data_IF_106600082346
#
_entry.id   IF_106600082346
#
_cell.length_a   1.000
_cell.length_b   1.000
_cell.length_c   1.000
_cell.angle_alpha   90.00
_cell.angle_beta   90.00
_cell.angle_gamma   90.00
#
_symmetry.space_group_name_H-M   'P 1'
#
loop_
_entity.id
_entity.type
_entity.pdbx_description
1 polymer ?
#
# COMPACT_ATOMS: atom_id res chain seq x y z
N UNK A 1 3.60 -17.68 13.28
CA UNK A 1 2.86 -16.88 14.85
C UNK A 1 3.53 -15.96 15.02
N UNK A 2 4.75 -16.31 15.79
CA UNK A 2 5.83 -15.33 16.51
C UNK A 2 6.25 -14.16 15.77
N UNK A 3 6.51 -14.15 14.30
CA UNK A 3 6.87 -13.15 13.40
C UNK A 3 5.78 -12.02 13.01
N UNK A 4 4.16 -13.02 13.40
CA UNK A 4 2.84 -11.81 12.94
C UNK A 4 3.28 -10.94 13.62
N UNK A 5 3.29 -11.36 15.02
CA UNK A 5 2.74 -10.67 16.09
C UNK A 5 4.26 -9.21 16.03
N UNK A 6 5.39 -10.09 16.28
CA UNK A 6 5.96 -8.95 15.64
C UNK A 6 6.19 -8.11 14.74
N UNK A 7 5.22 -8.56 13.57
CA UNK A 7 5.32 -7.43 12.33
C UNK A 7 4.47 -6.63 12.75
N UNK A 8 3.20 -6.81 13.47
CA UNK A 8 2.39 -6.31 14.10
C UNK A 8 2.43 -5.37 15.32
N UNK A 9 3.26 -5.46 16.08
CA UNK A 9 3.58 -4.71 16.93
C UNK A 9 4.30 -3.71 16.40
N UNK A 10 5.33 -3.96 15.71
CA UNK A 10 6.39 -3.15 14.63
C UNK A 10 5.63 -2.28 13.96
N UNK A 11 4.50 -2.67 13.26
CA UNK A 11 3.33 -1.65 12.68
C UNK A 11 2.90 -0.80 13.13
N UNK A 12 2.67 -0.61 14.58
CA UNK A 12 2.04 0.10 15.44
C UNK A 12 3.27 1.07 15.85
N UNK A 13 4.23 0.41 16.04
CA UNK A 13 5.14 1.34 16.80
C UNK A 13 5.52 2.63 16.01
N UNK A 14 5.26 2.10 14.31
CA UNK A 14 5.81 3.16 13.52
C UNK A 14 4.53 3.89 13.10
N UNK A 15 3.09 3.42 13.36
CA UNK A 15 1.88 3.71 13.46
C UNK A 15 1.81 4.95 14.48
N UNK A 16 2.32 4.84 15.95
CA UNK A 16 2.71 5.71 16.49
C UNK A 16 3.80 6.58 16.68
N UNK A 17 4.71 6.54 15.63
CA UNK A 17 5.96 7.04 15.14
C UNK A 17 6.78 6.64 16.66
N UNK A 18 6.60 5.73 17.83
CA UNK A 18 7.28 5.74 18.91
C UNK A 18 9.06 4.80 18.16
N UNK A 19 9.14 4.77 16.98
CA UNK A 19 10.13 4.18 15.91
C UNK A 19 10.35 5.30 15.24
N UNK A 20 11.92 5.87 14.69
CA UNK A 20 11.91 6.46 14.13
C UNK A 20 11.71 6.21 12.50
N UNK A 21 11.29 6.94 11.26
CA UNK A 21 10.76 6.54 10.08
C UNK A 21 12.20 6.51 9.44
N UNK A 22 12.80 5.88 9.38
CA UNK A 22 14.66 6.30 8.66
C UNK A 22 14.61 5.19 7.79
N UNK A 23 14.20 3.96 7.36
CA UNK A 23 14.11 3.07 6.36
C UNK A 23 13.54 2.68 5.43
N UNK A 24 12.59 3.40 5.11
CA UNK A 24 11.46 3.17 4.22
C UNK A 24 11.55 2.61 3.00
N UNK A 25 12.53 3.63 2.45
CA UNK A 25 13.02 3.41 0.64
C UNK A 25 13.77 1.86 0.59
N UNK A 26 13.68 1.19 1.38
CA UNK A 26 14.06 -0.58 1.11
C UNK A 26 13.05 -1.14 0.92
N UNK A 27 12.20 -0.61 1.77
CA UNK A 27 10.88 -2.09 1.99
C UNK A 27 9.84 -1.83 1.05
N UNK A 28 9.46 -3.35 0.17
CA UNK A 28 7.84 -3.33 -0.36
C UNK A 28 6.82 -3.75 0.58
N UNK A 29 5.93 -3.14 0.53
CA UNK A 29 4.82 -3.70 1.42
C UNK A 29 3.66 -4.27 0.84
N UNK A 30 3.31 -5.55 0.84
CA UNK A 30 2.48 -6.27 -0.37
C UNK A 30 1.49 -6.26 0.51
N UNK A 31 0.21 -5.93 -0.38
CA UNK A 31 -0.68 -6.01 0.38
C UNK A 31 -1.88 -6.46 -0.89
N UNK A 32 -3.23 -7.39 0.17
CA UNK A 32 -4.37 -7.93 -0.82
C UNK A 32 -5.51 -6.90 -1.22
N UNK A 33 -5.46 -7.65 -2.79
CA UNK A 33 -5.91 -6.43 -3.87
C UNK A 33 -6.75 -7.46 -4.45
N UNK A 34 -7.15 -8.59 -4.01
CA UNK A 34 -8.02 -9.40 -4.89
C UNK A 34 -9.53 -8.64 -5.43
N UNK A 35 -10.30 -8.20 -4.84
CA UNK A 35 -11.51 -7.61 -5.40
C UNK A 35 -11.39 -6.03 -5.97
N UNK A 36 -9.97 -5.41 -5.60
CA UNK A 36 -9.24 -3.77 -6.16
C UNK A 36 -8.52 -3.92 -7.01
N UNK A 37 -8.03 -4.77 -7.41
CA UNK A 37 -6.77 -4.77 -8.34
C UNK A 37 -6.94 -4.28 -9.36
N UNK A 38 -7.66 -4.30 -10.37
CA UNK A 38 -8.21 -3.40 -11.44
C UNK A 38 -8.40 -2.19 -11.04
N UNK A 39 -9.35 -1.89 -10.17
CA UNK A 39 -9.27 0.02 -10.03
C UNK A 39 -7.70 0.57 -8.99
N UNK A 40 -7.29 -0.38 -8.45
CA UNK A 40 -5.95 0.16 -7.99
C UNK A 40 -5.04 0.51 -9.12
N UNK A 41 -4.73 -0.57 -10.28
CA UNK A 41 -3.94 -0.66 -11.19
C UNK A 41 -3.92 0.85 -12.14
N UNK A 42 -5.65 0.67 -12.29
CA UNK A 42 -6.00 1.87 -13.26
C UNK A 42 -5.92 3.06 -12.69
N UNK A 43 -6.01 3.66 -11.53
CA UNK A 43 -6.32 4.92 -10.77
C UNK A 43 -4.94 5.04 -10.07
N UNK A 44 -4.34 3.94 -9.83
CA UNK A 44 -2.87 4.21 -9.45
C UNK A 44 -2.71 4.54 -8.01
N UNK A 45 -3.66 4.22 -7.55
CA UNK A 45 -3.87 4.17 -5.61
C UNK A 45 -4.43 2.94 -4.88
N UNK A 46 -4.05 2.36 -3.79
CA UNK A 46 -4.51 1.63 -3.15
C UNK A 46 -4.96 2.61 -1.70
N UNK A 47 -5.84 1.83 -1.55
CA UNK A 47 -6.68 2.18 0.23
C UNK A 47 -7.09 1.33 1.06
N UNK A 48 -6.62 1.71 2.31
CA UNK A 48 -6.53 0.68 3.76
C UNK A 48 -7.60 1.37 4.76
N UNK A 49 -7.88 0.64 5.62
CA UNK A 49 -8.35 1.38 6.63
C UNK A 49 -7.98 2.09 7.66
N UNK A 50 -7.94 3.53 8.22
CA UNK A 50 -7.05 4.70 8.43
C UNK A 50 -6.70 4.22 9.73
N UNK A 51 -7.48 3.19 10.60
CA UNK A 51 -6.71 2.61 11.95
C UNK A 51 -5.87 1.67 12.09
N UNK A 52 -5.43 0.99 10.66
CA UNK A 52 -4.59 -0.02 10.14
C UNK A 52 -3.14 0.44 10.04
N UNK A 53 -2.39 0.56 11.13
CA UNK A 53 -1.17 0.19 10.94
C UNK A 53 -0.42 -0.13 9.92
N UNK A 54 0.73 0.47 9.77
CA UNK A 54 2.03 0.01 9.13
C UNK A 54 3.29 0.75 9.08
N UNK A 55 4.20 -0.03 8.49
CA UNK A 55 5.65 0.13 9.06
C UNK A 55 5.99 0.95 7.72
N UNK A 56 7.28 2.01 7.64
CA UNK A 56 7.28 2.64 6.62
C UNK A 56 8.07 1.95 5.34
N UNK A 57 7.26 2.34 4.15
CA UNK A 57 7.80 1.85 3.23
C UNK A 57 7.48 2.70 2.00
N UNK A 58 8.43 2.87 1.12
CA UNK A 58 8.49 3.20 -0.38
C UNK A 58 7.69 2.82 -1.27
N UNK A 59 7.56 1.11 -1.50
CA UNK A 59 6.62 0.42 -2.53
C UNK A 59 5.75 -0.51 -2.16
N UNK A 60 4.51 -0.39 -2.76
CA UNK A 60 3.52 -1.13 -2.86
C UNK A 60 3.53 -1.94 -4.14
N UNK A 61 2.95 -3.26 -3.53
CA UNK A 61 2.71 -4.29 -4.09
C UNK A 61 1.15 -4.97 -3.93
N UNK A 62 0.71 -4.87 -4.90
CA UNK A 62 -0.50 -5.80 -5.18
C UNK A 62 -0.75 -7.35 -5.90
N UNK A 63 -1.45 -7.68 -4.36
CA UNK A 63 -1.24 -9.30 -4.28
C UNK A 63 -2.36 -10.23 -4.66
N UNK A 64 -2.60 -10.77 -5.68
CA UNK A 64 -3.87 -11.48 -5.98
C UNK A 64 -3.47 -12.74 -6.42
N UNK A 65 -4.35 -13.72 -6.49
CA UNK A 65 -4.14 -14.92 -6.83
C UNK A 65 -2.47 -15.67 -6.98
N UNK A 66 -2.24 -15.73 -5.69
CA UNK A 66 -0.29 -16.25 -5.17
C UNK A 66 0.49 -15.90 -5.72
N UNK A 67 0.12 -14.25 -5.98
CA UNK A 67 1.42 -13.69 -6.60
C UNK A 67 1.00 -11.97 -6.22
N UNK A 68 2.39 -11.36 -5.85
CA UNK A 68 2.14 -9.99 -5.96
C UNK A 68 2.10 -9.60 -7.94
N UNK A 69 1.08 -9.25 -7.86
CA UNK A 69 0.58 -7.97 -9.20
C UNK A 69 1.55 -7.58 -10.12
N UNK A 70 1.52 -6.19 -9.04
CA UNK A 70 2.07 -5.06 -9.86
C UNK A 70 2.65 -4.13 -8.60
N UNK A 71 3.31 -3.65 -8.77
CA UNK A 71 4.30 -3.22 -7.62
C UNK A 71 4.96 -1.52 -8.40
N UNK A 72 4.18 -0.60 -7.47
CA UNK A 72 4.32 1.40 -7.40
C UNK A 72 5.44 1.48 -6.52
N UNK A 73 5.67 3.13 -6.79
CA UNK A 73 6.44 3.77 -5.68
C UNK A 73 5.56 4.58 -5.39
N UNK A 74 5.27 4.66 -3.73
CA UNK A 74 4.65 6.09 -3.12
C UNK A 74 5.06 7.41 -3.58
N UNK A 75 4.23 7.81 -4.11
CA UNK A 75 4.16 9.38 -3.70
C UNK A 75 3.36 9.79 -2.72
N UNK A 76 2.61 9.80 -2.47
CA UNK A 76 1.53 10.93 -1.53
C UNK A 76 0.90 9.53 -0.80
N UNK A 77 0.93 10.29 0.38
CA UNK A 77 -0.33 9.17 1.38
C UNK A 77 -1.40 10.45 1.90
N UNK A 78 -2.66 10.09 1.95
CA UNK A 78 -3.35 10.89 2.27
C UNK A 78 -4.46 10.19 2.90
N UNK A 79 -5.24 10.87 3.95
CA UNK A 79 -6.20 10.44 4.55
C UNK A 79 -7.17 11.14 4.32
N UNK A 80 -8.46 10.29 3.85
CA UNK A 80 -10.09 10.98 3.91
C UNK A 80 -10.92 10.40 5.05
N UNK A 81 -11.41 11.30 6.06
CA UNK A 81 -12.60 11.01 6.81
C UNK A 81 -13.48 11.54 6.61
N UNK A 82 -15.10 10.74 6.78
CA UNK A 82 -16.03 11.68 6.58
C UNK A 82 -16.56 12.12 7.75
N UNK A 83 -16.82 13.51 8.27
CA UNK A 83 -17.25 14.02 9.40
C UNK A 83 -18.52 13.83 9.19
N UNK A 84 -19.40 14.54 11.01
CA UNK A 84 -20.57 14.57 10.74
C UNK A 84 -22.16 15.05 9.95
N UNK A 85 -21.20 15.61 9.23
CA UNK A 85 -22.03 16.60 8.48
C UNK A 85 -22.47 16.11 7.05
N UNK A 86 -21.34 14.65 6.39
CA UNK A 86 -21.24 14.22 5.40
C UNK A 86 -20.37 14.59 4.68
N UNK A 87 -19.64 15.46 4.94
CA UNK A 87 -17.88 16.36 4.35
C UNK A 87 -16.90 15.30 4.61
N UNK A 88 -15.97 15.14 3.57
CA UNK A 88 -14.39 14.32 3.34
C UNK A 88 -13.66 15.35 4.03
N UNK A 89 -12.82 15.17 5.12
CA UNK A 89 -11.35 15.81 5.59
C UNK A 89 -10.53 14.99 5.24
N UNK A 90 -9.47 16.24 4.57
CA UNK A 90 -8.30 15.41 4.18
C UNK A 90 -7.03 15.74 5.49
N UNK A 91 -6.16 14.72 5.52
CA UNK A 91 -5.00 15.34 5.99
C UNK A 91 -3.69 14.49 5.01
N UNK A 92 -3.04 15.12 4.88
CA UNK A 92 -1.75 14.99 3.95
C UNK A 92 -0.54 14.41 4.84
N UNK A 93 -0.11 12.69 4.95
CA UNK A 93 0.71 12.01 5.84
C UNK A 93 2.09 12.09 5.07
N UNK A 94 1.91 11.95 3.73
CA UNK A 94 3.00 12.34 2.99
C UNK A 94 3.07 12.78 1.28
N UNK A 95 3.93 13.58 0.75
CA UNK A 95 4.24 14.14 -0.39
C UNK A 95 3.11 15.25 -0.80
N UNK A 96 2.47 15.65 -1.40
CA UNK A 96 1.47 16.54 -1.35
C UNK A 96 0.08 16.30 -2.04
N UNK A 97 -0.89 17.07 -1.93
CA UNK A 97 -2.24 16.75 -2.19
C UNK A 97 -2.19 18.14 -3.43
N UNK A 98 -3.09 17.13 -4.58
CA UNK A 98 -3.78 17.63 -5.99
C UNK A 98 -4.85 17.44 -5.64
N UNK A 99 -5.89 18.19 -6.46
CA UNK A 99 -6.82 17.86 -6.98
C UNK A 99 -7.59 17.17 -7.66
N UNK A 100 -6.12 16.56 -8.90
CA UNK A 100 -6.53 14.82 -9.14
C UNK A 100 -6.65 13.86 -7.87
N UNK A 101 -5.84 13.98 -6.88
CA UNK A 101 -5.97 13.34 -5.71
C UNK A 101 -7.40 13.10 -5.44
N UNK A 102 -8.15 14.41 -4.92
CA UNK A 102 -9.33 14.16 -4.42
C UNK A 102 -10.66 13.78 -5.16
N UNK A 103 -10.41 13.61 -6.85
CA UNK A 103 -10.99 13.04 -7.89
C UNK A 103 -11.03 11.38 -7.76
N UNK A 104 -9.43 11.24 -7.69
CA UNK A 104 -9.17 9.89 -7.64
C UNK A 104 -9.86 9.17 -6.34
N UNK A 105 -10.21 9.71 -5.12
CA UNK A 105 -10.40 9.33 -3.70
C UNK A 105 -12.08 9.15 -3.71
N UNK A 106 -12.83 10.25 -4.70
CA UNK A 106 -14.35 10.30 -4.72
C UNK A 106 -14.62 8.78 -5.41
N UNK A 107 -13.82 8.71 -6.63
CA UNK A 107 -13.93 7.34 -7.45
C UNK A 107 -13.89 6.05 -6.49
N UNK A 108 -12.48 6.12 -6.03
CA UNK A 108 -12.01 5.17 -4.61
C UNK A 108 -13.53 4.62 -3.68
N UNK A 109 -14.20 6.02 -3.29
CA UNK A 109 -15.16 6.04 -2.16
C UNK A 109 -16.20 5.07 -2.80
N UNK A 110 -16.57 5.40 -4.24
CA UNK A 110 -17.99 4.77 -4.69
C UNK A 110 -17.75 3.32 -5.42
N UNK A 111 -16.24 3.21 -6.27
CA UNK A 111 -16.20 1.93 -5.97
C UNK A 111 -15.90 0.84 -4.89
N UNK A 112 -15.09 0.97 -3.60
CA UNK A 112 -15.58 0.78 -2.49
C UNK A 112 -17.50 0.06 -1.95
N UNK A 113 -17.85 1.23 -1.97
CA UNK A 113 -19.18 0.98 -1.30
C UNK A 113 -19.92 -0.01 -2.35
N UNK A 114 -19.47 0.14 -4.01
CA UNK A 114 -19.89 -0.81 -4.77
C UNK A 114 -19.89 -1.88 -4.30
N UNK A 115 -18.70 -2.58 -3.83
CA UNK A 115 -18.06 -3.62 -3.04
C UNK A 115 -18.39 -4.36 -1.71
N UNK A 116 -19.32 -3.08 -0.85
CA UNK A 116 -20.07 -3.20 0.38
C UNK A 116 -18.71 -2.79 1.50
N UNK A 117 -17.57 -2.16 1.20
CA UNK A 117 -17.18 -1.31 1.91
C UNK A 117 -17.68 0.04 2.51
N UNK A 118 -17.46 0.04 3.79
CA UNK A 118 -18.00 0.93 4.08
C UNK A 118 -17.11 2.54 4.05
N UNK A 119 -15.90 2.62 3.64
CA UNK A 119 -15.25 4.22 2.96
C UNK A 119 -15.80 4.95 3.65
N UNK A 120 -15.50 5.13 5.34
CA UNK A 120 -16.02 6.43 6.21
C UNK A 120 -14.36 7.01 6.80
N UNK A 121 -13.60 6.27 6.34
CA UNK A 121 -12.11 6.82 7.54
C UNK A 121 -11.43 5.85 6.64
N UNK A 122 -10.90 6.63 5.43
CA UNK A 122 -9.34 5.24 4.67
C UNK A 122 -8.31 6.19 4.62
N UNK A 123 -6.96 5.42 4.43
CA UNK A 123 -5.90 6.49 3.89
C UNK A 123 -5.42 5.51 2.49
N UNK A 124 -5.36 6.66 1.72
CA UNK A 124 -4.78 6.18 0.07
C UNK A 124 -3.46 6.87 0.36
N UNK A 125 -3.20 5.40 -0.40
CA UNK A 125 -1.69 5.46 -0.27
C UNK A 125 -1.19 5.54 -2.20
N UNK A 126 -0.82 6.88 -2.84
CA UNK A 126 -0.67 6.95 -4.19
C UNK A 126 0.63 6.79 -4.91
N UNK A 127 0.62 6.15 -5.66
CA UNK A 127 2.19 5.62 -7.03
C UNK A 127 2.37 6.67 -8.08
N UNK A 128 3.11 6.55 -8.67
CA UNK A 128 3.03 7.36 -10.00
C UNK A 128 2.61 6.57 -10.96
N UNK A 129 2.90 4.91 -11.03
CA UNK A 129 2.00 4.62 -11.90
C UNK A 129 2.74 2.62 -10.99
N UNK A 130 1.56 1.65 -11.27
CA UNK A 130 2.11 0.29 -10.73
C UNK A 130 2.25 -0.26 -12.37
N UNK A 131 3.11 -1.18 -12.02
CA UNK A 131 3.98 -2.02 -13.47
C UNK A 131 4.06 -3.71 -12.80
N UNK A 132 3.18 -3.85 -13.75
CA UNK A 132 3.09 -5.57 -13.72
C UNK A 132 4.35 -6.27 -13.08
N UNK A 133 4.00 -7.46 -12.82
CA UNK A 133 5.00 -8.52 -12.17
C UNK A 133 4.21 -9.55 -11.98
N UNK A 134 4.79 -10.34 -11.62
CA UNK A 134 4.42 -11.67 -10.90
C UNK A 134 5.16 -12.74 -10.30
N UNK A 135 5.87 -11.69 -9.08
CA UNK A 135 5.85 -12.07 -8.20
C UNK A 135 5.80 -13.12 -7.19
N UNK A 136 5.64 -14.27 -7.54
CA UNK A 136 5.44 -15.36 -6.74
C UNK A 136 5.39 -16.33 -5.78
N UNK A 137 4.17 -16.34 -5.03
CA UNK A 137 4.59 -16.73 -3.63
C UNK A 137 5.03 -18.28 -3.56
N UNK A 138 6.13 -18.98 -2.83
CA UNK A 138 7.08 -19.82 -2.99
C UNK A 138 6.33 -20.90 -1.52
N UNK A 139 5.30 -20.13 -0.81
CA UNK A 139 4.64 -21.16 0.23
C UNK A 139 3.19 -21.42 0.52
N UNK A 140 3.12 -22.20 0.92
CA UNK A 140 2.09 -23.24 0.09
C UNK A 140 0.72 -22.53 1.05
N UNK A 141 0.76 -21.86 2.11
CA UNK A 141 -0.56 -21.32 2.98
C UNK A 141 -0.88 -19.50 2.23
N UNK A 142 -2.01 -19.01 1.86
CA UNK A 142 -2.40 -18.03 1.92
C UNK A 142 -1.88 -16.59 3.15
N UNK A 143 -1.51 -15.37 2.17
CA UNK A 143 -0.34 -14.53 3.28
C UNK A 143 -1.86 -14.05 4.28
N UNK A 144 -2.28 -14.12 5.43
CA UNK A 144 -2.65 -13.69 6.32
C UNK A 144 -2.24 -12.37 6.91
N UNK A 145 -2.66 -11.11 6.47
CA UNK A 145 -2.59 -9.96 6.68
C UNK A 145 -1.27 -9.28 5.37
N UNK A 146 -0.64 -8.11 6.08
CA UNK A 146 0.29 -7.49 5.15
C UNK A 146 1.78 -7.84 5.33
N UNK A 147 2.46 -7.94 4.15
CA UNK A 147 3.87 -8.59 4.09
C UNK A 147 4.42 -7.34 4.04
N UNK A 148 5.77 -7.11 4.91
CA UNK A 148 6.82 -6.62 4.29
C UNK A 148 8.45 -7.51 3.50
N UNK A 149 8.60 -6.65 2.58
CA UNK A 149 9.96 -7.65 1.86
C UNK A 149 11.19 -6.30 1.59
N UNK A 150 12.51 -6.75 2.45
CA UNK A 150 14.06 -6.02 2.74
C UNK A 150 14.10 -6.09 1.09
N UNK A 151 13.58 -5.32 -0.29
CA UNK A 151 13.78 -5.05 -1.38
C UNK A 151 15.79 -5.21 -1.97
N UNK A 152 15.99 -5.34 -0.71
CA UNK A 152 17.95 -5.05 -0.93
C UNK A 152 18.07 -6.83 -0.89
N UNK A 153 17.78 -7.55 0.06
CA UNK A 153 17.88 -8.79 0.48
C UNK A 153 16.90 -9.51 -0.97
N UNK A 154 15.91 -9.12 -1.26
CA UNK A 154 14.83 -9.91 -2.41
C UNK A 154 15.79 -10.05 -3.55
N UNK A 155 16.65 -8.60 -4.14
CA UNK A 155 16.88 -8.34 -5.38
C UNK A 155 18.82 -8.71 -4.98
N UNK A 156 19.04 -8.61 -3.80
CA UNK A 156 20.75 -9.16 -3.63
C UNK A 156 21.37 -7.60 -4.49
N UNK A 157 21.08 -6.46 -4.04
CA UNK A 157 21.71 -5.47 -4.69
C UNK A 157 21.71 -4.54 -3.15
N UNK A 158 22.29 -3.16 -3.37
CA UNK A 158 22.68 -2.27 -1.84
C UNK A 158 22.20 -0.89 -2.21
N UNK A 159 21.80 -1.10 -3.78
CA UNK A 159 20.88 -0.04 -4.60
C UNK A 159 19.78 -0.61 -4.87
N UNK A 160 18.52 0.38 -5.00
CA UNK A 160 16.98 -0.42 -5.55
C UNK A 160 16.78 0.46 -6.93
N UNK A 161 16.83 -0.64 -8.26
CA UNK A 161 16.41 0.12 -9.45
C UNK A 161 15.47 1.01 -9.14
N UNK A 162 14.90 1.65 -10.80
CA UNK A 162 13.93 2.31 -10.53
C UNK A 162 12.58 1.04 -10.58
N UNK A 163 11.44 1.64 -10.23
CA UNK A 163 9.98 0.81 -10.06
C UNK A 163 9.82 -0.29 -11.01
N UNK A 164 9.99 0.66 -12.40
CA UNK A 164 9.67 -0.72 -13.59
C UNK A 164 10.73 -1.82 -13.65
N UNK A 165 11.94 -1.22 -13.06
CA UNK A 165 13.76 -2.20 -13.35
C UNK A 165 12.84 -3.51 -12.61
N UNK A 166 12.59 -2.87 -11.61
CA UNK A 166 12.39 -3.70 -10.41
C UNK A 166 11.19 -4.85 -10.35
N UNK A 167 10.20 -4.41 -11.20
CA UNK A 167 8.95 -5.30 -11.42
C UNK A 167 9.48 -6.21 -12.76
N UNK A 168 10.28 -6.00 -13.20
CA UNK A 168 10.97 -7.00 -14.43
C UNK A 168 11.99 -7.97 -13.62
N UNK A 169 12.58 -7.88 -12.74
CA UNK A 169 13.58 -8.46 -12.33
C UNK A 169 12.85 -8.99 -10.99
N UNK A 170 11.50 -9.08 -11.01
CA UNK A 170 10.71 -9.98 -9.15
C UNK A 170 9.48 -11.03 -10.45
N UNK A 171 9.28 -10.79 -11.97
CA UNK A 171 8.60 -11.23 -12.55
C UNK A 171 8.99 -12.96 -12.77
#
# INVERSE_FOLDING_TARGET
EMQEVLDDFLNYCYSDRLIPVSDGWKYLRVQLAGQTIDFNRQENVYYDDIHRGFRAHDYLGLYQNKSVRAIGKIEAIITAVRNEQGELEYNVERGTMAEEHKATINKAIESGRSKGYDMVAERYFFVEQFYDTDFRKTTPRAPMGTRIFDLTQVLETEKIPDVETMAKQLA
#
